data_IF_874733846442
#
_entry.id   IF_874733846442
#
_cell.length_a   1.000
_cell.length_b   1.000
_cell.length_c   1.000
_cell.angle_alpha   90.00
_cell.angle_beta   90.00
_cell.angle_gamma   90.00
#
_symmetry.space_group_name_H-M   'P 1'
#
loop_
_entity.id
_entity.type
_entity.pdbx_description
1 polymer ?
#
# COMPACT_ATOMS: atom_id res chain seq x y z
N UNK A 1 -17.14 10.47 17.38
CA UNK A 1 -16.05 10.04 18.12
C UNK A 1 -15.85 8.27 17.85
N UNK A 2 -14.59 8.22 17.57
CA UNK A 2 -14.27 6.71 18.14
C UNK A 2 -13.99 6.69 19.79
N UNK A 3 -13.93 5.37 20.08
CA UNK A 3 -13.74 4.86 21.54
C UNK A 3 -12.04 5.19 21.75
N UNK A 4 -11.57 6.34 22.37
CA UNK A 4 -9.62 5.61 23.23
C UNK A 4 -9.79 4.72 24.11
N UNK A 5 -10.99 3.83 24.81
CA UNK A 5 -10.90 3.45 26.21
C UNK A 5 -11.31 1.62 25.45
N UNK A 6 -12.19 1.34 24.50
CA UNK A 6 -12.84 0.49 23.94
C UNK A 6 -13.08 0.42 22.72
N UNK A 7 -12.40 -0.32 21.70
CA UNK A 7 -11.95 -0.23 20.60
C UNK A 7 -13.23 -1.24 19.67
N UNK A 8 -14.00 -2.10 20.91
CA UNK A 8 -15.17 -2.68 20.60
C UNK A 8 -16.39 -2.13 20.51
N UNK A 9 -16.39 -1.20 20.63
CA UNK A 9 -17.49 0.18 21.26
C UNK A 9 -17.77 0.71 19.66
N UNK A 10 -18.87 0.04 19.10
CA UNK A 10 -19.15 0.99 18.02
C UNK A 10 -20.16 2.06 17.66
N UNK A 11 -19.42 3.31 17.54
CA UNK A 11 -19.17 5.01 17.48
C UNK A 11 -19.91 5.52 16.42
N UNK A 12 -19.70 4.28 15.47
CA UNK A 12 -20.31 4.79 13.59
C UNK A 12 -20.97 3.69 12.82
N UNK A 13 -22.05 3.68 13.46
CA UNK A 13 -22.98 2.41 13.01
C UNK A 13 -23.35 2.20 11.63
N UNK A 14 -22.90 3.41 10.20
CA UNK A 14 -22.72 3.58 9.05
C UNK A 14 -21.06 3.45 8.67
N UNK A 15 -21.60 3.05 7.51
CA UNK A 15 -20.01 2.31 6.49
C UNK A 15 -19.71 4.19 6.81
N UNK A 16 -17.77 4.25 6.28
CA UNK A 16 -17.28 5.61 6.20
C UNK A 16 -17.22 5.99 4.67
N UNK A 17 -17.18 4.72 3.82
CA UNK A 17 -17.68 4.59 2.68
C UNK A 17 -19.28 5.02 2.16
N UNK A 18 -20.05 6.22 2.32
CA UNK A 18 -21.53 6.13 1.48
C UNK A 18 -21.08 5.50 -0.11
N UNK A 19 -20.20 6.32 -0.98
CA UNK A 19 -20.41 5.73 -2.54
C UNK A 19 -18.86 6.69 -2.79
N UNK A 20 -18.40 5.65 -3.52
CA UNK A 20 -16.95 5.99 -4.30
C UNK A 20 -17.53 6.22 -5.93
N UNK A 21 -17.38 7.18 -6.67
CA UNK A 21 -17.90 7.10 -7.95
C UNK A 21 -16.88 6.02 -8.91
N UNK A 22 -17.73 5.18 -9.74
CA UNK A 22 -17.23 4.22 -10.52
C UNK A 22 -16.34 4.72 -11.53
N UNK A 23 -16.07 6.06 -11.91
CA UNK A 23 -15.56 6.69 -13.09
C UNK A 23 -14.07 6.88 -12.24
N UNK A 24 -13.73 6.59 -11.25
CA UNK A 24 -12.57 7.26 -10.71
C UNK A 24 -11.61 5.68 -10.15
N UNK A 25 -12.29 4.75 -9.88
CA UNK A 25 -12.06 3.45 -9.61
C UNK A 25 -12.08 2.64 -10.81
N UNK A 26 -12.62 2.59 -12.20
CA UNK A 26 -12.55 2.10 -13.42
C UNK A 26 -11.30 2.44 -14.18
N UNK A 27 -10.80 3.15 -13.53
CA UNK A 27 -9.50 4.12 -14.44
C UNK A 27 -8.02 2.77 -14.28
N UNK A 28 -7.37 2.64 -15.81
CA UNK A 28 -6.30 1.10 -15.65
C UNK A 28 -5.73 1.20 -14.21
N UNK A 29 -5.43 1.96 -13.79
CA UNK A 29 -4.38 2.26 -12.58
C UNK A 29 -4.99 1.33 -11.27
N UNK A 30 -6.23 1.65 -11.14
CA UNK A 30 -7.37 1.10 -9.83
C UNK A 30 -7.50 -0.50 -10.26
N UNK A 31 -7.77 -0.50 -11.83
CA UNK A 31 -7.89 -2.15 -11.76
C UNK A 31 -6.75 -3.18 -11.77
N UNK A 32 -5.43 -2.41 -12.30
CA UNK A 32 -4.25 -2.89 -12.58
C UNK A 32 -4.68 -3.28 -10.86
N UNK A 33 -4.03 -2.52 -9.66
CA UNK A 33 -3.86 -2.45 -8.46
C UNK A 33 -5.29 -3.47 -7.42
N UNK A 34 -6.49 -3.91 -8.09
CA UNK A 34 -7.64 -4.50 -7.76
C UNK A 34 -6.91 -6.15 -8.28
N UNK A 35 -6.48 -6.01 -9.47
CA UNK A 35 -5.87 -7.73 -9.72
C UNK A 35 -4.67 -7.94 -9.23
N UNK A 36 -3.92 -7.00 -8.83
CA UNK A 36 -2.46 -7.24 -7.48
C UNK A 36 -3.03 -7.12 -6.45
N UNK A 37 -4.33 -6.58 -5.90
CA UNK A 37 -4.42 -6.48 -4.29
C UNK A 37 -4.98 -8.61 -4.12
N UNK A 38 -5.71 -8.71 -5.32
CA UNK A 38 -6.58 -10.09 -5.12
C UNK A 38 -5.11 -11.50 -4.53
N UNK A 39 -4.30 -11.09 -5.08
CA UNK A 39 -3.51 -12.11 -4.29
C UNK A 39 -2.91 -11.78 -3.00
N UNK A 40 -3.47 -10.70 -2.19
CA UNK A 40 -2.83 -10.63 -1.07
C UNK A 40 -3.81 -10.62 0.13
N UNK A 41 -4.44 -12.12 0.24
CA UNK A 41 -5.43 -12.69 1.53
C UNK A 41 -4.90 -12.75 2.82
N UNK A 42 -3.73 -13.00 3.13
CA UNK A 42 -3.30 -12.88 4.23
C UNK A 42 -1.59 -12.86 4.76
N UNK A 43 -1.67 -11.18 4.19
CA UNK A 43 -0.36 -10.34 4.13
C UNK A 43 0.17 -10.57 5.92
N UNK A 44 0.72 -11.56 6.26
CA UNK A 44 1.76 -11.68 7.26
C UNK A 44 2.93 -10.92 7.23
N UNK A 45 3.58 -9.95 8.13
CA UNK A 45 4.96 -9.67 8.53
C UNK A 45 5.57 -10.62 8.51
N UNK A 46 5.53 -11.85 9.01
CA UNK A 46 6.63 -13.26 8.89
C UNK A 46 6.66 -14.30 7.41
N UNK A 47 5.66 -14.47 7.55
CA UNK A 47 5.16 -15.02 5.97
C UNK A 47 6.02 -14.63 4.70
N UNK A 48 6.72 -15.30 4.19
CA UNK A 48 7.08 -14.53 2.75
C UNK A 48 6.20 -15.09 1.80
N UNK A 49 5.97 -13.92 0.97
CA UNK A 49 5.06 -13.87 -0.49
C UNK A 49 5.47 -15.16 -1.41
N UNK A 50 5.23 -16.23 -1.72
CA UNK A 50 5.40 -17.45 -3.07
C UNK A 50 5.13 -16.58 -4.52
N UNK A 51 5.89 -15.64 -5.04
CA UNK A 51 5.29 -14.97 -6.58
C UNK A 51 4.98 -16.37 -7.00
N UNK A 52 4.30 -16.51 -7.84
CA UNK A 52 3.76 -16.91 -8.71
C UNK A 52 3.84 -16.30 -9.86
N UNK A 53 4.03 -16.92 -11.31
CA UNK A 53 4.12 -16.04 -12.47
C UNK A 53 3.22 -14.97 -12.89
N UNK A 54 1.45 -15.54 -12.32
CA UNK A 54 0.60 -14.44 -12.50
C UNK A 54 0.74 -13.39 -11.41
N UNK A 55 1.22 -13.55 -10.56
CA UNK A 55 1.54 -12.43 -9.24
C UNK A 55 2.44 -11.79 -10.15
N UNK A 56 3.70 -12.24 -10.26
CA UNK A 56 4.65 -11.35 -11.05
C UNK A 56 4.05 -10.18 -12.40
N UNK A 57 3.76 -11.15 -12.87
CA UNK A 57 2.37 -10.44 -14.12
C UNK A 57 1.70 -9.25 -13.64
N UNK A 58 1.10 -9.39 -12.57
CA UNK A 58 0.36 -8.45 -11.70
C UNK A 58 1.02 -7.16 -11.26
N UNK A 59 1.90 -7.61 -10.59
CA UNK A 59 2.63 -6.61 -10.36
C UNK A 59 3.95 -6.09 -11.40
N UNK A 60 4.03 -6.61 -12.37
CA UNK A 60 4.57 -5.91 -13.58
C UNK A 60 3.26 -5.02 -14.06
N UNK A 61 1.94 -5.40 -14.13
CA UNK A 61 1.06 -4.69 -15.17
C UNK A 61 0.71 -3.64 -14.37
N UNK A 62 0.98 -3.79 -13.00
CA UNK A 62 0.33 -1.97 -12.04
C UNK A 62 1.76 -1.50 -12.18
N UNK A 63 2.80 -1.59 -12.29
CA UNK A 63 4.17 -0.56 -12.05
C UNK A 63 3.83 -0.01 -13.46
N UNK A 64 3.53 -0.81 -14.61
CA UNK A 64 3.69 -0.23 -16.15
C UNK A 64 2.58 0.70 -15.88
N UNK A 65 1.35 0.29 -15.88
CA UNK A 65 -0.07 1.59 -15.44
C UNK A 65 0.31 2.65 -14.72
N UNK A 66 1.06 2.41 -13.70
CA UNK A 66 1.50 3.56 -12.55
C UNK A 66 2.76 4.61 -13.44
N UNK A 67 3.52 3.87 -14.02
CA UNK A 67 4.41 4.49 -14.80
C UNK A 67 4.11 5.57 -16.26
N UNK A 68 2.94 5.29 -17.25
CA UNK A 68 2.58 5.62 -17.50
C UNK A 68 1.86 7.08 -17.28
N UNK A 69 1.30 7.25 -15.83
CA UNK A 69 0.67 8.15 -15.58
C UNK A 69 2.06 9.62 -15.19
N UNK A 70 0.91 11.06 -15.63
CA UNK A 70 1.70 12.10 -15.23
C UNK A 70 2.60 12.30 -14.39
N UNK A 71 1.54 11.99 -13.10
CA UNK A 71 2.29 12.38 -11.43
C UNK A 71 3.93 11.06 -11.53
N UNK A 72 3.61 9.80 -12.11
CA UNK A 72 4.73 9.06 -12.24
C UNK A 72 6.01 9.76 -12.71
N UNK A 73 6.08 9.88 -13.71
CA UNK A 73 6.68 10.49 -15.22
C UNK A 73 7.63 12.12 -14.33
N UNK A 74 6.43 13.02 -13.76
CA UNK A 74 7.09 14.03 -13.02
C UNK A 74 7.91 13.29 -12.03
N UNK A 75 7.70 12.25 -11.22
CA UNK A 75 8.23 11.72 -9.95
C UNK A 75 9.59 11.03 -10.76
N UNK A 76 9.73 10.62 -11.88
CA UNK A 76 10.48 9.82 -12.40
C UNK A 76 12.06 10.73 -12.62
N UNK A 77 11.64 11.96 -13.63
CA UNK A 77 11.90 12.97 -13.48
C UNK A 77 12.62 14.17 -12.41
N UNK A 78 12.17 14.05 -11.88
CA UNK A 78 12.55 14.39 -10.18
C UNK A 78 13.76 13.51 -10.03
N UNK A 79 13.35 12.69 -9.41
CA UNK A 79 14.24 11.60 -9.06
C UNK A 79 15.71 11.51 -9.99
N UNK A 80 15.74 11.28 -11.28
CA UNK A 80 16.74 11.73 -12.02
C UNK A 80 17.50 13.06 -12.18
N UNK A 81 16.84 13.95 -12.01
CA UNK A 81 17.45 15.37 -11.76
C UNK A 81 18.65 15.08 -10.15
N UNK A 82 18.19 14.41 -9.54
CA UNK A 82 18.84 13.63 -8.48
C UNK A 82 20.09 13.03 -8.48
N UNK A 83 19.82 12.16 -9.88
CA UNK A 83 20.74 11.28 -9.63
C UNK A 83 20.37 9.19 -9.14
N UNK A 84 19.17 9.78 -8.34
CA UNK A 84 18.02 8.42 -7.38
C UNK A 84 17.42 7.51 -8.86
N UNK A 85 17.39 7.78 -9.82
CA UNK A 85 16.60 7.14 -10.43
C UNK A 85 17.17 7.28 -12.34
N UNK A 86 16.75 5.95 -12.92
CA UNK A 86 17.24 6.04 -14.29
C UNK A 86 15.99 7.03 -14.94
N UNK A 87 15.98 7.49 -16.52
CA UNK A 87 15.05 8.12 -17.34
C UNK A 87 14.47 6.86 -18.22
N UNK A 88 15.79 5.47 -17.76
CA UNK A 88 14.96 4.46 -18.72
C UNK A 88 13.76 3.76 -17.90
N UNK A 89 12.59 3.30 -18.87
CA UNK A 89 11.60 2.52 -17.77
C UNK A 89 11.96 1.72 -17.48
N UNK A 90 12.26 0.91 -17.80
CA UNK A 90 12.56 -0.75 -17.86
C UNK A 90 13.57 -0.72 -16.10
N UNK A 91 14.84 -0.12 -16.70
CA UNK A 91 15.29 0.61 -15.37
C UNK A 91 14.33 0.95 -13.99
N UNK A 92 13.58 1.94 -14.25
CA UNK A 92 12.92 2.56 -13.03
C UNK A 92 11.79 1.37 -12.49
N UNK A 93 11.18 0.87 -13.58
CA UNK A 93 10.36 -0.06 -12.82
C UNK A 93 10.98 -1.48 -12.03
N UNK A 94 11.99 -1.88 -12.45
CA UNK A 94 12.81 -2.86 -11.73
C UNK A 94 13.46 -2.00 -10.15
N UNK A 95 13.73 -0.79 -10.55
CA UNK A 95 14.04 -0.04 -9.15
C UNK A 95 12.88 -0.22 -8.13
N UNK A 96 11.63 0.44 -9.46
CA UNK A 96 10.35 0.64 -8.31
C UNK A 96 9.84 -1.49 -7.96
N UNK A 97 10.03 -2.30 -8.74
CA UNK A 97 9.93 -3.21 -8.07
C UNK A 97 10.49 -3.68 -6.85
N UNK A 98 11.96 -3.74 -7.21
CA UNK A 98 13.11 -3.88 -5.84
C UNK A 98 12.27 -3.00 -4.54
N UNK A 99 12.03 -1.66 -4.74
CA UNK A 99 11.58 -0.67 -3.72
C UNK A 99 10.09 -1.22 -3.34
N UNK A 100 9.43 -2.28 -3.71
CA UNK A 100 8.19 -1.76 -3.24
C UNK A 100 7.52 -3.65 -2.96
N UNK A 101 8.16 -4.65 -3.58
CA UNK A 101 7.97 -6.04 -3.37
C UNK A 101 9.08 -6.46 -3.28
N UNK A 102 10.00 -6.00 -2.76
CA UNK A 102 10.97 -7.01 -2.40
C UNK A 102 10.89 -7.42 -1.01
N UNK A 103 11.14 -8.47 -0.39
CA UNK A 103 11.12 -8.66 1.33
C UNK A 103 12.19 -8.07 2.32
N UNK A 104 11.43 -8.10 3.14
CA UNK A 104 12.46 -7.30 4.15
C UNK A 104 12.33 -8.14 5.75
N UNK A 105 13.39 -7.97 6.31
CA UNK A 105 12.70 -8.82 8.07
C UNK A 105 12.62 -7.76 8.69
N UNK A 106 11.88 -7.87 9.64
CA UNK A 106 12.12 -6.88 10.85
C UNK A 106 12.56 -7.36 12.32
N UNK A 107 13.67 -8.33 12.04
CA UNK A 107 13.92 -9.15 13.18
C UNK A 107 13.76 -10.42 13.71
N UNK A 108 12.58 -10.74 12.19
CA UNK A 108 12.55 -12.46 12.21
C UNK A 108 12.98 -12.87 10.66
N UNK A 109 11.85 -13.92 10.17
CA UNK A 109 11.60 -13.98 8.68
C UNK A 109 11.76 -13.02 7.77
N UNK A 110 11.80 -13.01 6.60
CA UNK A 110 12.08 -12.37 5.79
C UNK A 110 10.11 -11.96 4.86
N UNK A 111 8.63 -11.68 5.73
CA UNK A 111 7.75 -11.54 5.78
C UNK A 111 7.62 -10.33 4.38
N UNK A 112 7.89 -9.33 4.90
CA UNK A 112 7.21 -8.21 4.77
C UNK A 112 7.51 -7.25 3.24
N UNK A 113 6.74 -6.81 2.86
CA UNK A 113 7.33 -5.71 1.72
C UNK A 113 6.70 -4.42 1.80
N UNK A 114 6.88 -3.66 1.22
CA UNK A 114 6.89 -1.64 1.09
C UNK A 114 5.24 -2.18 0.34
N UNK A 115 5.19 -2.54 -0.61
CA UNK A 115 3.16 -2.82 -1.06
C UNK A 115 2.63 -3.24 -0.24
N UNK A 116 2.77 -4.73 0.45
CA UNK A 116 2.07 -4.70 1.40
C UNK A 116 1.54 -4.25 2.65
N UNK A 117 2.59 -3.60 3.10
CA UNK A 117 2.79 -2.75 4.33
C UNK A 117 1.76 -1.71 4.25
N UNK A 118 1.76 -1.07 2.71
CA UNK A 118 1.02 0.47 2.64
C UNK A 118 -0.27 0.41 1.73
N UNK A 119 -0.12 -0.74 1.02
CA UNK A 119 -1.39 -0.72 -0.20
C UNK A 119 -2.07 -2.19 0.09
N UNK A 120 -1.66 -3.84 0.29
CA UNK A 120 -2.45 -4.51 1.14
C UNK A 120 -3.29 -4.66 2.56
N UNK A 121 -2.62 -3.90 3.75
CA UNK A 121 -2.66 -3.85 4.64
C UNK A 121 -2.17 -5.31 5.65
N UNK A 122 -1.14 -4.83 6.12
CA UNK A 122 -0.36 -5.76 6.88
C UNK A 122 -1.01 -6.15 8.17
N UNK A 123 -0.70 -7.64 8.34
CA UNK A 123 -0.66 -8.38 9.75
C UNK A 123 0.12 -8.85 10.19
N UNK A 124 0.19 -8.89 11.74
CA UNK A 124 1.34 -9.84 12.27
C UNK A 124 0.70 -10.51 13.36
N UNK A 125 0.62 -11.83 13.64
CA UNK A 125 -0.08 -13.06 14.69
C UNK A 125 -1.82 -12.94 14.50
N UNK A 126 -2.06 -11.89 13.36
CA UNK A 126 -3.50 -11.78 12.80
C UNK A 126 -4.37 -10.87 13.49
N UNK A 127 -3.40 -9.79 14.07
CA UNK A 127 -3.81 -8.12 14.40
C UNK A 127 -2.95 -7.44 12.90
N UNK A 128 -4.07 -6.27 12.47
CA UNK A 128 -3.42 -5.46 11.92
C UNK A 128 -2.39 -4.83 12.52
N UNK A 129 -1.45 -4.37 11.74
CA UNK A 129 -0.39 -3.48 12.68
C UNK A 129 0.47 -2.39 11.43
N UNK A 130 -0.42 -2.34 10.05
CA UNK A 130 0.06 -1.45 9.03
C UNK A 130 -1.30 -1.11 7.91
N UNK A 131 -2.13 -0.22 7.97
CA UNK A 131 -3.07 -0.49 7.09
C UNK A 131 -3.88 1.27 6.89
N UNK A 132 -3.44 1.71 5.86
CA UNK A 132 -3.23 3.02 5.09
C UNK A 132 -3.86 3.34 3.73
N UNK A 133 -4.29 2.37 2.77
CA UNK A 133 -4.86 2.56 1.86
C UNK A 133 -6.29 2.84 1.97
N UNK A 134 -7.30 4.35 1.82
CA UNK A 134 -7.93 4.30 1.72
C UNK A 134 -9.15 3.35 0.75
N UNK A 135 -8.45 2.92 -0.27
CA UNK A 135 -8.83 1.99 -1.41
C UNK A 135 -9.24 0.94 -1.13
N UNK A 136 -8.43 0.20 -0.54
CA UNK A 136 -8.08 -1.08 0.15
C UNK A 136 -9.50 -1.15 0.86
N UNK A 137 -9.42 0.36 1.92
CA UNK A 137 -10.47 0.37 3.26
C UNK A 137 -11.69 0.09 2.78
N UNK A 138 -12.13 0.77 1.90
CA UNK A 138 -13.11 1.08 0.74
C UNK A 138 -13.65 -0.60 0.35
N UNK A 139 -12.76 -1.37 -0.29
CA UNK A 139 -13.13 -2.58 -0.86
C UNK A 139 -13.25 -3.86 0.16
N UNK A 140 -12.93 -3.81 1.18
CA UNK A 140 -12.62 -4.41 2.35
C UNK A 140 -13.76 -3.90 3.41
N UNK A 141 -14.69 -2.87 3.04
CA UNK A 141 -15.76 -2.38 3.91
C UNK A 141 -16.93 -3.07 3.37
N UNK A 142 -16.65 -2.94 1.45
CA UNK A 142 -17.75 -3.33 1.19
C UNK A 142 -17.95 -4.75 1.18
N UNK A 143 -16.96 -5.27 1.10
CA UNK A 143 -16.76 -7.29 1.50
C UNK A 143 -17.50 -7.34 2.60
N UNK A 144 -17.36 -6.17 4.00
CA UNK A 144 -17.85 -6.81 5.48
C UNK A 144 -16.66 -7.23 6.18
N UNK A 145 -15.10 -6.95 5.90
CA UNK A 145 -14.46 -7.68 6.28
C UNK A 145 -13.78 -6.37 7.30
N UNK A 146 -13.61 -5.33 7.16
CA UNK A 146 -13.64 -3.76 8.17
C UNK A 146 -15.18 -3.25 8.80
N UNK A 147 -14.61 -2.72 9.53
CA UNK A 147 -15.93 -1.89 10.09
C UNK A 147 -15.23 -0.77 11.08
N UNK A 148 -15.81 0.05 10.41
CA UNK A 148 -15.54 1.74 11.14
C UNK A 148 -15.94 2.25 11.77
N UNK A 149 -15.13 2.24 13.32
CA UNK A 149 -15.36 2.87 14.68
C UNK A 149 -15.61 4.21 14.72
N UNK A 150 -15.52 5.20 13.83
CA UNK A 150 -14.86 7.16 13.96
C UNK A 150 -13.60 7.40 13.61
N UNK A 151 -13.81 8.72 14.16
CA UNK A 151 -12.38 9.38 13.96
C UNK A 151 -12.05 10.32 15.24
N UNK A 152 -10.97 10.15 15.17
CA UNK A 152 -10.35 11.09 16.61
C UNK A 152 -10.00 12.43 15.74
N UNK A 153 -9.52 13.40 16.77
CA UNK A 153 -9.34 14.36 16.44
C UNK A 153 -7.59 14.52 17.09
N UNK A 154 -6.80 14.75 16.14
CA UNK A 154 -5.40 14.82 16.65
C UNK A 154 -5.16 15.64 17.56
N UNK A 155 -4.32 15.64 19.05
CA UNK A 155 -4.09 16.75 19.87
C UNK A 155 -2.99 16.38 18.76
N UNK A 156 -2.59 18.25 18.89
CA UNK A 156 -1.12 18.39 18.22
C UNK A 156 -0.24 18.18 18.53
N UNK A 157 0.56 17.22 17.95
CA UNK A 157 1.62 16.94 18.18
C UNK A 157 2.63 16.65 16.81
N UNK A 158 3.71 17.77 16.42
CA UNK A 158 4.29 18.09 15.35
C UNK A 158 4.91 16.74 15.16
N UNK A 159 4.76 16.25 13.35
CA UNK A 159 5.18 15.74 12.57
C UNK A 159 6.69 15.12 12.85
N UNK A 160 7.13 14.14 12.86
CA UNK A 160 8.74 13.75 12.50
C UNK A 160 8.56 12.79 11.32
N UNK A 161 9.31 13.56 10.30
CA UNK A 161 9.87 12.42 9.15
C UNK A 161 11.29 12.85 9.40
N UNK A 162 11.84 11.37 9.90
CA UNK A 162 13.29 10.88 9.21
C UNK A 162 13.66 10.32 8.51
N UNK A 163 13.93 11.16 7.33
CA UNK A 163 14.26 10.02 6.07
C UNK A 163 16.05 9.83 6.41
N UNK A 164 16.18 8.59 7.09
CA UNK A 164 17.90 8.13 6.98
C UNK A 164 18.03 7.00 5.27
N UNK A 165 18.82 8.39 4.20
CA UNK A 165 19.19 7.20 2.99
C UNK A 165 20.74 7.27 3.56
N UNK A 166 21.33 5.46 3.05
CA UNK A 166 23.09 5.74 3.06
C UNK A 166 22.90 4.81 1.71
N UNK A 167 23.51 5.56 1.40
CA UNK A 167 24.34 4.91 0.01
C UNK A 167 25.85 4.05 0.59
N UNK A 168 25.52 2.81 0.16
CA UNK A 168 26.91 2.09 -0.14
C UNK A 168 27.56 2.64 -1.45
N UNK A 169 29.13 3.06 -1.03
CA UNK A 169 30.17 3.20 -2.03
C UNK A 169 30.38 1.93 -3.06
#
# INVERSE_FOLDING_TARGET
MASRKDFKHDNAKKPLFKHVPESSINRVTFKRLDDLLSFYNHPDANDQEVYTESWEQAISSFLYAVIKTDVMKSAQKFLSGLGLASMDTEEFKAQLTTLWFNPYSRGGPPGSSGFEALFAGETLNGDVIRFANWYRFYQLEKQGSVNYHGWFTKQAVSLFIVLLWRQFV
#
